data_IF_271859841922
#
_entry.id   IF_271859841922
#
_cell.length_a   1.000
_cell.length_b   1.000
_cell.length_c   1.000
_cell.angle_alpha   90.00
_cell.angle_beta   90.00
_cell.angle_gamma   90.00
#
_symmetry.space_group_name_H-M   'P 1'
#
loop_
_entity.id
_entity.type
_entity.pdbx_description
1 polymer ?
#
# COMPACT_ATOMS: atom_id res chain seq x y z
N UNK A 1 -12.01 -2.52 -2.52
CA UNK A 1 -11.30 -1.08 -1.34
C UNK A 1 -12.68 -0.56 -1.88
N UNK A 2 -12.64 0.73 -1.39
CA UNK A 2 -12.95 1.81 -1.70
C UNK A 2 -12.85 3.23 -1.02
N UNK A 3 -13.32 4.54 -1.74
CA UNK A 3 -13.01 5.72 -1.27
C UNK A 3 -14.09 6.24 0.16
N UNK A 4 -13.02 6.32 1.61
CA UNK A 4 -14.31 6.67 2.64
C UNK A 4 -14.41 8.44 2.42
N UNK A 5 -12.98 8.96 1.94
CA UNK A 5 -13.83 10.44 2.39
C UNK A 5 -11.94 10.86 1.31
N UNK A 6 -12.92 12.38 0.90
CA UNK A 6 -12.09 13.30 -0.22
C UNK A 6 -12.03 14.36 0.38
N UNK A 7 -10.71 14.77 0.68
CA UNK A 7 -9.96 16.30 1.26
C UNK A 7 -9.29 17.08 -0.25
N UNK A 8 -9.73 18.29 -0.26
CA UNK A 8 -9.32 18.93 -1.18
C UNK A 8 -8.24 20.02 0.13
N UNK A 9 -6.86 20.68 -1.13
CA UNK A 9 -6.25 21.47 0.03
C UNK A 9 -5.66 22.31 -1.98
N UNK A 10 -5.09 23.48 -0.91
CA UNK A 10 -4.78 24.08 -2.44
C UNK A 10 -4.28 23.90 -3.86
N UNK A 11 -3.58 22.92 -3.48
CA UNK A 11 -3.04 22.51 -4.91
C UNK A 11 -2.84 20.95 -5.06
N UNK A 12 -3.73 20.15 -3.82
CA UNK A 12 -3.81 18.52 -4.24
C UNK A 12 -5.31 18.24 -3.51
N UNK A 13 -5.78 17.05 -4.25
CA UNK A 13 -7.23 16.37 -3.75
C UNK A 13 -6.52 14.92 -2.96
N UNK A 14 -6.98 14.92 -1.81
CA UNK A 14 -6.54 13.51 -1.29
C UNK A 14 -7.69 12.35 -1.80
N UNK A 15 -7.54 11.40 -1.38
CA UNK A 15 -8.32 10.29 -1.94
C UNK A 15 -8.23 8.95 -0.52
N UNK A 16 -8.87 9.21 0.60
CA UNK A 16 -8.73 8.11 1.48
C UNK A 16 -9.57 7.06 1.25
N UNK A 17 -9.12 5.77 1.45
CA UNK A 17 -9.30 4.42 1.11
C UNK A 17 -9.70 3.74 2.99
N UNK A 18 -10.54 2.99 1.91
CA UNK A 18 -10.83 1.90 3.41
C UNK A 18 -9.76 1.29 3.84
N UNK A 19 -8.14 0.79 3.14
CA UNK A 19 -7.40 0.20 3.15
C UNK A 19 -6.07 0.42 3.85
N UNK A 20 -5.38 -0.18 4.53
CA UNK A 20 -4.35 0.32 5.53
C UNK A 20 -3.46 0.81 4.59
N UNK A 21 -2.71 0.06 3.65
CA UNK A 21 -2.06 0.38 2.55
C UNK A 21 -2.40 -0.20 0.89
N UNK A 22 -1.73 0.26 -0.16
CA UNK A 22 -1.80 0.02 -1.30
C UNK A 22 -0.25 -0.04 -2.20
N UNK A 23 -0.22 -1.85 -2.20
CA UNK A 23 0.78 -2.43 -3.45
C UNK A 23 1.16 -1.80 -4.12
N UNK A 24 2.64 -1.85 -4.68
CA UNK A 24 3.21 -0.93 -5.95
C UNK A 24 2.26 -1.84 -6.92
N UNK A 25 1.97 -3.01 -6.68
CA UNK A 25 1.26 -3.11 -8.30
C UNK A 25 -0.28 -2.52 -8.45
N UNK A 26 -0.54 -2.58 -7.29
CA UNK A 26 -1.78 -2.11 -7.09
C UNK A 26 -1.77 -0.28 -7.76
N UNK A 27 -0.65 -0.01 -6.91
CA UNK A 27 -0.35 1.63 -7.81
C UNK A 27 -0.70 1.82 -9.06
N UNK A 28 0.16 0.88 -9.41
CA UNK A 28 0.45 0.84 -11.20
C UNK A 28 -0.66 1.06 -11.89
N UNK A 29 -1.58 0.09 -11.12
CA UNK A 29 -2.92 -0.24 -11.85
C UNK A 29 -3.82 0.86 -11.93
N UNK A 30 -4.02 1.51 -10.62
CA UNK A 30 -4.36 3.29 -10.49
C UNK A 30 -4.16 3.68 -11.67
N UNK A 31 -2.72 4.17 -11.40
CA UNK A 31 -1.34 4.63 -12.68
C UNK A 31 -2.36 4.45 -14.06
N UNK A 32 -1.99 3.31 -14.47
CA UNK A 32 -2.68 2.98 -15.69
C UNK A 32 -3.98 3.57 -15.96
N UNK A 33 -4.66 3.35 -15.25
CA UNK A 33 -6.10 4.00 -15.25
C UNK A 33 -6.64 5.09 -15.26
N UNK A 34 -5.52 5.70 -14.57
CA UNK A 34 -6.31 7.61 -14.52
C UNK A 34 -5.09 8.45 -14.87
N UNK A 35 -3.90 8.18 -15.55
CA UNK A 35 -3.09 8.96 -15.82
C UNK A 35 -3.22 9.23 -17.56
N UNK A 36 -4.24 8.47 -18.11
CA UNK A 36 -3.92 7.96 -19.98
C UNK A 36 -5.10 9.40 -20.10
N UNK A 37 -6.71 9.84 -18.75
CA UNK A 37 -7.31 10.52 -18.74
C UNK A 37 -6.83 11.89 -18.50
N UNK A 38 -6.05 11.95 -17.61
CA UNK A 38 -5.44 13.51 -17.20
C UNK A 38 -4.80 13.72 -18.42
N UNK A 39 -3.45 12.98 -19.06
CA UNK A 39 -3.02 13.48 -20.46
C UNK A 39 -3.96 13.83 -21.31
N UNK A 40 -5.17 13.16 -21.05
CA UNK A 40 -5.95 13.64 -22.60
C UNK A 40 -6.37 14.81 -22.11
N UNK A 41 -6.97 15.16 -21.05
CA UNK A 41 -7.45 16.49 -20.49
C UNK A 41 -6.11 17.71 -20.62
N UNK A 42 -4.75 17.44 -20.92
CA UNK A 42 -3.65 18.48 -21.14
C UNK A 42 -3.12 18.69 -19.48
N UNK A 43 -3.83 17.94 -18.59
CA UNK A 43 -3.25 18.20 -17.05
C UNK A 43 -2.13 17.97 -16.47
N UNK A 44 -1.52 18.53 -15.60
CA UNK A 44 0.28 18.66 -15.47
C UNK A 44 -0.13 17.41 -14.23
N UNK A 45 -0.35 16.77 -13.87
CA UNK A 45 -0.68 16.07 -12.69
C UNK A 45 1.31 15.40 -11.92
N UNK A 46 1.08 15.09 -10.16
CA UNK A 46 1.68 14.20 -9.94
C UNK A 46 0.52 13.37 -9.56
N UNK A 47 1.08 11.81 -9.37
CA UNK A 47 0.00 10.41 -8.70
C UNK A 47 0.72 10.41 -7.50
N UNK A 48 0.65 10.23 -5.83
CA UNK A 48 1.37 9.88 -4.77
C UNK A 48 0.59 8.96 -3.87
N UNK A 49 1.37 7.85 -3.66
CA UNK A 49 0.37 6.83 -2.60
C UNK A 49 1.38 7.13 -0.99
N UNK A 50 0.25 7.70 0.01
CA UNK A 50 0.54 7.87 1.32
C UNK A 50 0.19 7.02 2.59
N UNK A 51 0.75 6.87 3.78
CA UNK A 51 -0.46 6.26 4.73
C UNK A 51 -0.83 7.57 5.97
N UNK A 52 -2.06 8.05 6.12
CA UNK A 52 -2.52 8.65 7.32
C UNK A 52 -1.91 8.38 8.39
N UNK A 53 -1.00 9.36 8.60
CA UNK A 53 -0.53 9.25 10.28
C UNK A 53 -1.48 9.03 11.20
N UNK A 54 -2.67 9.32 11.39
CA UNK A 54 -3.71 8.61 12.62
C UNK A 54 -4.36 8.19 12.45
N UNK A 55 -4.78 7.64 10.92
CA UNK A 55 -5.99 6.57 10.77
C UNK A 55 -5.50 5.34 10.18
N UNK A 56 -4.30 5.20 9.93
CA UNK A 56 -3.65 4.24 9.15
C UNK A 56 -4.34 3.90 8.15
N UNK A 57 -4.39 4.79 6.79
CA UNK A 57 -5.23 4.59 5.56
C UNK A 57 -4.52 4.80 4.78
N UNK A 58 -4.94 4.05 3.76
CA UNK A 58 -3.54 4.99 2.65
C UNK A 58 -4.72 5.76 1.78
N UNK A 59 -4.26 6.56 1.37
CA UNK A 59 -3.95 8.25 0.52
C UNK A 59 -3.32 7.83 -0.63
N UNK A 60 -4.52 8.16 -1.58
CA UNK A 60 -3.70 8.57 -2.86
C UNK A 60 -4.26 10.36 -3.12
N UNK A 61 -2.98 10.81 -3.54
CA UNK A 61 -3.18 12.05 -3.74
C UNK A 61 -2.96 12.08 -5.03
N UNK A 62 -3.75 13.20 -5.37
CA UNK A 62 -3.62 14.07 -6.91
C UNK A 62 -3.14 15.17 -6.67
N UNK A 63 -1.87 15.33 -7.43
CA UNK A 63 -1.32 16.73 -7.16
C UNK A 63 -1.71 17.32 -8.03
N UNK A 64 -2.90 17.93 -8.29
CA UNK A 64 -3.45 18.80 -9.58
C UNK A 64 -4.41 20.02 -8.87
N UNK A 65 -5.16 20.94 -9.21
CA UNK A 65 -6.46 21.53 -9.24
C UNK A 65 -7.51 21.03 -10.21
N UNK A 66 -7.47 19.87 -10.62
CA UNK A 66 -9.05 19.95 -11.73
C UNK A 66 -10.32 20.39 -11.28
N UNK A 67 -10.87 20.91 -12.55
CA UNK A 67 -12.30 21.38 -12.54
C UNK A 67 -13.07 20.19 -11.63
N UNK A 68 -14.48 20.86 -11.08
CA UNK A 68 -15.01 19.87 -10.47
C UNK A 68 -15.56 18.67 -11.11
N UNK A 69 -15.97 18.62 -12.64
CA UNK A 69 -16.17 17.53 -13.05
C UNK A 69 -15.09 16.66 -13.50
N UNK A 70 -13.52 17.32 -13.48
CA UNK A 70 -12.79 16.13 -13.84
C UNK A 70 -12.46 15.38 -12.58
N UNK A 71 -12.72 16.46 -11.29
CA UNK A 71 -12.64 15.45 -10.24
C UNK A 71 -13.25 14.34 -10.11
N UNK A 72 -14.62 14.16 -10.26
CA UNK A 72 -15.78 13.24 -10.33
C UNK A 72 -15.23 12.27 -11.89
N UNK A 73 -14.76 12.44 -12.69
CA UNK A 73 -14.39 11.37 -13.52
C UNK A 73 -13.15 11.17 -12.78
N UNK A 74 -12.16 11.54 -12.26
CA UNK A 74 -10.87 10.70 -11.74
C UNK A 74 -11.31 9.92 -10.52
N UNK A 75 -12.37 10.37 -9.54
CA UNK A 75 -12.98 9.50 -8.52
C UNK A 75 -13.42 8.54 -8.83
N UNK A 76 -14.55 8.33 -10.68
CA UNK A 76 -15.07 7.46 -10.29
C UNK A 76 -14.04 6.66 -10.80
N UNK A 77 -13.15 6.65 -11.82
CA UNK A 77 -11.67 6.05 -12.51
C UNK A 77 -10.97 5.26 -11.30
N UNK A 78 -10.92 5.67 -10.05
CA UNK A 78 -10.10 5.22 -8.92
C UNK A 78 -11.65 4.45 -8.44
N UNK A 79 -12.22 4.98 -8.43
CA UNK A 79 -13.33 3.78 -7.43
C UNK A 79 -13.58 2.58 -8.38
N UNK A 80 -13.66 2.84 -9.40
CA UNK A 80 -13.91 1.42 -10.59
C UNK A 80 -12.34 0.40 -10.53
N UNK A 81 -10.85 1.05 -9.87
CA UNK A 81 -9.99 0.18 -10.47
C UNK A 81 -10.25 -0.68 -8.96
N UNK A 82 -10.02 0.53 -7.75
CA UNK A 82 -10.08 0.05 -6.52
C UNK A 82 -11.27 -1.26 -5.80
N UNK A 83 -11.87 -1.17 -6.56
CA UNK A 83 -13.53 -1.87 -6.33
C UNK A 83 -13.09 -3.08 -5.61
N UNK A 84 -11.98 -4.12 -6.88
CA UNK A 84 -11.77 -5.10 -6.65
C UNK A 84 -10.49 -5.71 -5.61
N UNK A 85 -9.73 -4.65 -5.30
CA UNK A 85 -8.63 -4.86 -4.68
C UNK A 85 -8.97 -5.09 -3.33
N UNK A 86 -8.20 -5.77 -2.22
CA UNK A 86 -8.95 -6.61 -1.21
C UNK A 86 -8.31 -5.38 0.07
N UNK A 87 -9.17 -5.40 0.78
CA UNK A 87 -9.06 -4.25 1.86
C UNK A 87 -7.97 -5.15 3.02
N UNK A 88 -7.31 -4.02 3.34
CA UNK A 88 -6.03 -4.64 4.53
C UNK A 88 -6.29 -3.86 6.01
N UNK A 89 -6.19 -4.57 6.68
CA UNK A 89 -6.46 -4.57 8.17
C UNK A 89 -4.78 -3.90 8.12
N UNK A 90 -4.44 -3.10 9.58
CA UNK A 90 -3.21 -3.17 10.25
C UNK A 90 -3.12 -4.17 10.91
N UNK A 91 -2.61 -5.47 10.61
CA UNK A 91 -2.15 -6.63 11.26
C UNK A 91 -1.28 -6.20 12.57
N UNK A 92 -1.93 -6.67 13.71
CA UNK A 92 -0.97 -6.96 15.28
C UNK A 92 0.06 -7.71 14.64
N UNK A 93 1.13 -7.44 14.80
CA UNK A 93 2.25 -7.91 14.46
C UNK A 93 2.04 -9.47 14.95
N UNK A 94 1.75 -10.78 13.94
CA UNK A 94 2.05 -12.20 14.38
C UNK A 94 3.29 -12.42 15.39
N UNK A 95 3.04 -11.49 16.47
CA UNK A 95 4.69 -12.47 17.74
C UNK A 95 4.67 -14.10 17.48
N UNK A 96 5.56 -14.38 17.16
CA UNK A 96 6.03 -15.73 17.15
C UNK A 96 6.64 -15.83 18.50
N UNK A 97 5.98 -16.43 19.61
CA UNK A 97 6.16 -15.89 20.70
C UNK A 97 7.09 -17.46 21.21
N UNK A 98 6.52 -18.51 20.61
CA UNK A 98 7.77 -19.89 21.07
C UNK A 98 8.33 -20.68 19.71
N UNK A 99 9.73 -20.45 19.82
CA UNK A 99 10.33 -20.53 19.60
C UNK A 99 11.76 -21.32 20.39
N UNK A 100 11.02 -22.55 20.62
CA UNK A 100 11.95 -23.55 21.49
C UNK A 100 12.62 -24.40 21.05
N UNK A 101 13.98 -23.84 20.80
CA UNK A 101 15.30 -24.67 20.17
C UNK A 101 15.55 -25.46 21.21
N UNK A 102 15.41 -26.90 21.13
CA UNK A 102 15.74 -28.01 21.65
C UNK A 102 17.39 -28.12 21.28
N UNK A 103 18.55 -27.72 22.74
CA UNK A 103 19.56 -28.44 22.76
C UNK A 103 20.16 -29.55 21.84
N UNK A 104 20.64 -29.47 20.57
CA UNK A 104 21.40 -30.29 20.75
C UNK A 104 21.83 -30.98 21.14
N UNK A 105 21.78 -32.21 22.02
CA UNK A 105 23.48 -32.41 22.86
C UNK A 105 24.08 -32.88 22.26
N UNK A 106 25.75 -31.93 22.74
CA UNK A 106 26.42 -32.55 21.97
C UNK A 106 27.04 -34.26 22.58
N UNK A 107 26.95 -35.06 21.37
CA UNK A 107 27.28 -36.32 22.09
C UNK A 107 28.77 -36.47 21.41
N UNK A 108 29.88 -35.88 22.99
CA UNK A 108 31.33 -36.41 22.65
C UNK A 108 31.66 -37.51 22.67
N UNK A 109 32.46 -38.05 21.61
CA UNK A 109 33.47 -39.56 21.75
C UNK A 109 34.73 -39.35 21.49
N UNK A 110 35.22 -38.89 22.31
CA UNK A 110 36.62 -39.51 23.23
C UNK A 110 36.65 -40.36 23.07
N UNK A 111 38.50 -41.51 22.64
CA UNK A 111 39.57 -42.06 22.44
C UNK A 111 39.65 -42.67 21.28
N UNK A 112 41.14 -42.11 20.69
CA UNK A 112 42.61 -42.04 20.74
C UNK A 112 42.64 -43.57 20.97
N UNK A 113 44.16 -43.44 20.17
CA UNK A 113 45.39 -44.49 19.81
C UNK A 113 45.56 -45.40 18.16
N UNK A 114 46.22 -45.26 17.79
CA UNK A 114 47.42 -45.04 17.48
C UNK A 114 48.80 -44.84 16.60
N UNK A 115 49.69 -44.20 16.60
CA UNK A 115 50.78 -44.03 15.64
C UNK A 115 50.92 -45.73 14.89
N UNK A 116 51.03 -45.83 13.86
CA UNK A 116 52.37 -46.67 13.26
C UNK A 116 52.95 -46.00 11.61
#
# INVERSE_FOLDING_TARGET
MKIIEERETWIHTYYIVDSYFITEQEQRQISLSVEPELMQLGIQYGLTYNIAPSKHQAIIVLECIPFDSIKTIIKDIINKVIKDFPVRHPEQRNTVTNITVKDMDIAEHSKSDSLS
#
